data_IF_947897368718
#
_entry.id   IF_947897368718
#
_cell.length_a   1.000
_cell.length_b   1.000
_cell.length_c   1.000
_cell.angle_alpha   90.00
_cell.angle_beta   90.00
_cell.angle_gamma   90.00
#
_symmetry.space_group_name_H-M   'P 1'
#
loop_
_entity.id
_entity.type
_entity.pdbx_description
1 polymer ?
#
# COMPACT_ATOMS: atom_id res chain seq x y z
N UNK A 1 3.78 7.57 -19.94
CA UNK A 1 3.90 6.37 -19.29
C UNK A 1 4.06 5.14 -20.02
N UNK A 2 4.45 3.97 -19.79
CA UNK A 2 4.97 2.72 -20.67
C UNK A 2 3.22 2.03 -19.87
N UNK A 3 2.57 1.48 -20.40
CA UNK A 3 1.70 0.70 -20.13
C UNK A 3 2.11 -0.83 -19.60
N UNK A 4 1.48 -1.08 -18.37
CA UNK A 4 1.87 -2.54 -17.95
C UNK A 4 1.14 -3.42 -19.08
N UNK A 5 1.95 -4.67 -19.31
CA UNK A 5 1.24 -5.49 -20.06
C UNK A 5 0.47 -6.32 -19.36
N UNK A 6 -1.00 -6.72 -19.51
CA UNK A 6 -1.85 -7.74 -18.92
C UNK A 6 -2.13 -8.72 -19.63
N UNK A 7 -2.50 -9.66 -18.44
CA UNK A 7 -2.63 -11.10 -19.11
C UNK A 7 -4.23 -11.42 -18.85
N UNK A 8 -5.03 -12.20 -20.08
CA UNK A 8 -6.63 -12.31 -19.44
C UNK A 8 -6.72 -13.36 -18.86
N UNK A 9 -7.98 -13.44 -18.91
CA UNK A 9 -8.58 -14.33 -17.39
C UNK A 9 -7.81 -15.56 -17.69
N UNK A 10 -7.78 -15.99 -19.05
CA UNK A 10 -7.35 -17.34 -19.71
C UNK A 10 -5.97 -17.93 -19.12
N UNK A 11 -5.15 -16.97 -19.48
CA UNK A 11 -4.03 -16.55 -19.74
C UNK A 11 -3.55 -16.66 -18.11
N UNK A 12 -4.15 -16.14 -17.29
CA UNK A 12 -3.83 -15.93 -15.60
C UNK A 12 -4.05 -17.02 -14.99
N UNK A 13 -5.14 -18.17 -15.89
CA UNK A 13 -5.24 -19.32 -15.04
C UNK A 13 -4.84 -20.52 -15.65
N UNK A 14 -3.60 -20.19 -16.57
CA UNK A 14 -3.17 -21.23 -17.21
C UNK A 14 -1.57 -20.82 -16.34
N UNK A 15 -1.17 -19.62 -16.12
CA UNK A 15 -0.17 -19.22 -15.87
C UNK A 15 0.13 -19.90 -13.96
N UNK A 16 -1.33 -20.20 -13.42
CA UNK A 16 -1.65 -20.07 -11.86
C UNK A 16 -1.27 -21.97 -12.18
N UNK A 17 -2.02 -22.85 -12.76
CA UNK A 17 -1.67 -24.12 -12.99
C UNK A 17 -0.53 -24.29 -13.22
N UNK A 18 0.60 -23.38 -13.80
CA UNK A 18 1.84 -24.25 -14.32
C UNK A 18 2.85 -23.43 -12.96
N UNK A 19 2.73 -22.74 -12.48
CA UNK A 19 3.27 -22.18 -10.71
C UNK A 19 2.69 -23.18 -10.11
N UNK A 20 2.02 -24.50 -9.87
CA UNK A 20 1.53 -25.17 -9.00
C UNK A 20 1.50 -26.90 -9.45
N UNK A 21 2.23 -26.69 -10.73
CA UNK A 21 2.55 -27.79 -11.33
C UNK A 21 4.19 -27.83 -11.97
N UNK A 22 4.31 -27.49 -12.89
CA UNK A 22 6.00 -27.22 -13.46
C UNK A 22 6.14 -26.33 -12.38
N UNK A 23 5.72 -25.62 -11.63
CA UNK A 23 6.75 -24.30 -11.13
C UNK A 23 7.04 -24.82 -9.29
N UNK A 24 6.47 -25.70 -8.96
CA UNK A 24 6.55 -26.59 -8.02
C UNK A 24 6.41 -25.78 -6.48
N UNK A 25 5.27 -24.46 -7.06
CA UNK A 25 4.68 -24.09 -5.41
C UNK A 25 3.24 -24.59 -5.21
N UNK A 26 3.02 -24.32 -4.04
CA UNK A 26 1.96 -25.41 -3.31
C UNK A 26 0.85 -24.31 -2.94
N UNK A 27 -0.52 -23.86 -3.26
CA UNK A 27 -1.49 -23.25 -3.02
C UNK A 27 -1.54 -22.39 -2.12
N UNK A 28 -0.65 -22.82 -1.14
CA UNK A 28 -1.21 -22.15 0.36
C UNK A 28 0.61 -21.10 0.43
N UNK A 29 1.75 -21.39 -0.59
CA UNK A 29 2.97 -20.87 -0.48
C UNK A 29 2.17 -18.99 -1.38
N UNK A 30 1.60 -19.62 -2.29
CA UNK A 30 1.47 -18.54 -3.77
C UNK A 30 0.69 -17.57 -2.81
N UNK A 31 -0.62 -18.30 -2.07
CA UNK A 31 -1.12 -17.28 -1.30
C UNK A 31 -0.83 -16.57 -0.40
N UNK A 32 0.05 -17.40 0.71
CA UNK A 32 0.86 -16.61 1.43
C UNK A 32 1.67 -15.24 0.93
N UNK A 33 2.45 -15.56 -0.38
CA UNK A 33 3.10 -14.43 -1.02
C UNK A 33 1.71 -13.45 -1.75
N UNK A 34 0.63 -13.77 -1.59
CA UNK A 34 0.02 -12.91 -2.39
C UNK A 34 -0.58 -11.90 -1.78
N UNK A 35 -1.48 -12.84 -0.06
CA UNK A 35 -1.78 -11.93 0.48
C UNK A 35 -0.82 -11.11 1.44
N UNK A 36 0.21 -11.21 1.55
CA UNK A 36 1.38 -10.66 1.83
C UNK A 36 1.92 -9.46 1.24
N UNK A 37 1.92 -9.54 0.22
CA UNK A 37 1.32 -7.96 -0.55
C UNK A 37 0.68 -7.29 -0.83
N UNK A 38 -0.58 -7.89 -0.51
CA UNK A 38 -1.90 -6.87 -0.33
C UNK A 38 -1.68 -6.39 0.58
N UNK A 39 -1.35 -6.91 2.23
CA UNK A 39 -1.06 -6.34 3.07
C UNK A 39 -0.18 -4.81 3.06
N UNK A 40 1.04 -5.06 2.26
CA UNK A 40 2.14 -4.46 2.23
C UNK A 40 1.25 -3.06 1.41
N UNK A 41 0.79 -3.49 0.40
CA UNK A 41 -0.30 -2.55 -0.28
C UNK A 41 -0.98 -1.45 0.37
N UNK A 42 -1.52 -1.95 1.41
CA UNK A 42 -2.83 -1.83 2.82
C UNK A 42 -1.77 -0.67 3.29
N UNK A 43 -0.51 -1.16 3.95
CA UNK A 43 0.37 -0.63 5.33
C UNK A 43 0.57 0.95 4.30
N UNK A 44 1.12 0.39 2.74
CA UNK A 44 1.67 1.89 1.97
C UNK A 44 0.85 2.96 1.70
N UNK A 45 -0.08 2.59 1.16
CA UNK A 45 -1.44 3.46 0.84
C UNK A 45 -2.34 3.82 2.03
N UNK A 46 -2.47 3.33 3.36
CA UNK A 46 -3.15 3.67 4.67
C UNK A 46 -2.60 3.08 5.70
N UNK A 47 -1.32 4.04 5.77
CA UNK A 47 -0.39 3.87 7.41
C UNK A 47 -1.62 4.13 8.38
N UNK A 48 -2.48 5.38 8.53
CA UNK A 48 -2.78 5.40 9.67
C UNK A 48 -4.55 4.68 10.34
N UNK A 49 -5.07 4.15 9.10
CA UNK A 49 -6.03 3.45 9.11
C UNK A 49 -6.48 2.15 9.36
N UNK A 50 -6.01 1.64 10.72
CA UNK A 50 -5.92 0.81 11.71
C UNK A 50 -6.81 0.15 11.49
N UNK A 51 -8.27 0.42 11.61
CA UNK A 51 -9.68 -0.39 11.57
C UNK A 51 -10.06 -0.78 10.21
N UNK A 52 -9.95 -1.84 10.13
CA UNK A 52 -10.03 -2.40 8.76
C UNK A 52 -11.04 -3.03 8.61
N UNK A 53 -11.90 -3.71 7.82
CA UNK A 53 -13.00 -4.42 7.14
C UNK A 53 -12.39 -5.78 6.09
N UNK A 54 -11.69 -7.04 6.01
CA UNK A 54 -12.00 -7.60 5.13
C UNK A 54 -13.03 -8.46 4.84
N UNK A 55 -13.84 -8.19 3.53
CA UNK A 55 -14.48 -9.20 3.00
C UNK A 55 -14.12 -10.45 2.09
N UNK A 56 -14.16 -11.37 2.58
CA UNK A 56 -13.71 -12.77 2.17
C UNK A 56 -15.22 -13.29 1.41
N UNK A 57 -14.37 -13.32 -0.14
CA UNK A 57 -15.15 -14.46 -0.87
C UNK A 57 -14.98 -16.16 -0.79
N UNK A 58 -15.22 -16.99 -1.29
CA UNK A 58 -15.17 -18.63 -1.37
C UNK A 58 -14.17 -19.20 -1.79
N UNK A 59 -13.41 -18.15 -2.71
CA UNK A 59 -12.48 -18.48 -3.02
C UNK A 59 -10.79 -18.04 -3.09
N UNK A 60 -10.01 -18.41 -4.06
CA UNK A 60 -8.89 -17.77 -3.70
C UNK A 60 -8.78 -16.47 -3.35
N UNK A 61 -9.44 -14.95 -3.94
CA UNK A 61 -9.32 -13.97 -3.82
C UNK A 61 -9.71 -13.75 -2.28
N UNK A 62 -10.86 -14.50 -1.47
CA UNK A 62 -11.00 -14.51 -0.06
C UNK A 62 -9.95 -14.95 0.51
N UNK A 63 -9.47 -15.76 0.62
CA UNK A 63 -7.80 -16.50 1.15
C UNK A 63 -6.49 -15.50 0.82
N UNK A 64 -6.64 -14.88 -0.03
CA UNK A 64 -5.45 -13.55 -0.09
C UNK A 64 -6.22 -12.72 0.99
N UNK A 65 -7.31 -12.20 0.97
CA UNK A 65 -7.67 -11.17 2.18
C UNK A 65 -7.61 -11.96 3.56
N UNK A 66 -7.66 -13.29 3.79
CA UNK A 66 -7.74 -13.68 5.31
C UNK A 66 -5.85 -13.60 5.38
N UNK A 67 -5.10 -14.06 4.05
CA UNK A 67 -3.85 -13.99 4.83
C UNK A 67 -3.63 -12.65 5.02
N UNK A 68 -4.10 -11.76 4.17
CA UNK A 68 -3.89 -10.20 4.71
C UNK A 68 -4.25 -9.67 5.70
N UNK A 69 -5.30 -9.52 6.61
CA UNK A 69 -5.63 -9.98 7.41
C UNK A 69 -4.52 -10.37 8.30
N UNK A 70 -4.34 -11.57 8.26
CA UNK A 70 -3.04 -11.71 9.27
C UNK A 70 -1.74 -11.05 9.37
N UNK A 71 -1.49 -10.70 8.20
CA UNK A 71 -0.39 -10.09 8.63
C UNK A 71 -0.61 -8.21 9.08
N UNK A 72 -1.85 -8.09 8.44
CA UNK A 72 -2.10 -6.53 9.17
C UNK A 72 -2.18 -6.62 10.51
N UNK A 73 -2.69 -7.37 10.98
CA UNK A 73 -3.21 -7.73 12.87
C UNK A 73 -1.35 -7.39 13.13
N UNK A 74 -0.31 -8.26 12.66
CA UNK A 74 1.18 -8.04 12.70
C UNK A 74 2.15 -7.02 12.42
N UNK A 75 1.37 -6.11 11.98
CA UNK A 75 1.54 -5.07 11.66
C UNK A 75 0.48 -3.71 12.76
N UNK A 76 0.17 -3.85 13.99
CA UNK A 76 -0.32 -3.19 14.27
C UNK A 76 -1.87 -2.25 13.98
N UNK A 77 -2.45 -3.32 13.12
CA UNK A 77 -3.70 -2.78 12.64
C UNK A 77 -5.20 -3.75 13.32
N UNK A 78 -6.13 -3.33 13.37
CA UNK A 78 -7.42 -4.35 13.91
C UNK A 78 -7.90 -4.52 12.77
N UNK A 79 -8.20 -5.56 12.32
CA UNK A 79 -8.54 -5.88 11.14
C UNK A 79 -10.13 -7.00 11.61
N UNK A 80 -11.06 -6.42 11.30
CA UNK A 80 -12.47 -7.83 11.55
C UNK A 80 -12.60 -8.42 9.86
N UNK A 81 -13.35 -9.86 9.97
CA UNK A 81 -13.47 -10.17 8.64
C UNK A 81 -14.89 -10.36 8.33
N UNK A 82 -15.43 -10.48 7.55
CA UNK A 82 -16.52 -10.74 7.17
C UNK A 82 -17.01 -11.91 5.91
N UNK A 83 -16.80 -12.93 6.45
CA UNK A 83 -16.65 -14.38 5.67
C UNK A 83 -18.29 -15.09 5.58
N UNK A 84 -19.16 -14.87 4.66
CA UNK A 84 -20.39 -14.94 4.57
C UNK A 84 -20.83 -16.69 3.97
N UNK A 85 -20.11 -17.13 3.50
CA UNK A 85 -19.49 -18.41 2.56
C UNK A 85 -17.94 -19.07 2.76
N UNK A 86 -17.71 -19.75 3.99
CA UNK A 86 -16.59 -20.20 3.96
C UNK A 86 -16.61 -21.31 3.58
N UNK A 87 -15.40 -21.33 2.15
CA UNK A 87 -14.72 -22.48 1.48
C UNK A 87 -14.64 -23.83 2.57
N UNK A 88 -14.77 -24.66 1.88
CA UNK A 88 -14.78 -26.29 2.63
C UNK A 88 -13.21 -26.40 2.39
N UNK A 89 -12.25 -25.98 1.76
CA UNK A 89 -11.22 -26.62 1.66
C UNK A 89 -10.29 -26.25 2.51
N UNK A 90 -9.71 -27.06 3.12
CA UNK A 90 -9.21 -27.44 4.50
C UNK A 90 -7.86 -26.18 4.66
N UNK A 91 -6.97 -25.95 3.78
CA UNK A 91 -6.10 -24.66 3.76
C UNK A 91 -7.26 -23.47 4.16
N UNK A 92 -8.44 -23.16 3.82
CA UNK A 92 -9.33 -22.00 4.33
C UNK A 92 -9.28 -22.07 5.82
N UNK A 93 -9.80 -23.82 6.43
CA UNK A 93 -9.98 -23.80 8.02
C UNK A 93 -8.55 -23.81 8.66
N UNK A 94 -7.89 -24.21 7.99
CA UNK A 94 -6.39 -23.27 8.45
C UNK A 94 -6.05 -22.03 8.71
N UNK A 95 -6.47 -21.53 7.86
CA UNK A 95 -6.49 -20.08 7.92
C UNK A 95 -7.36 -19.05 8.78
N UNK A 96 -8.74 -20.16 9.06
CA UNK A 96 -9.50 -19.14 9.86
C UNK A 96 -9.01 -19.75 11.40
N UNK A 97 -8.18 -21.07 11.48
CA UNK A 97 -7.50 -21.26 12.82
C UNK A 97 -6.27 -20.00 12.96
N UNK A 98 -5.77 -20.06 12.12
CA UNK A 98 -4.50 -19.14 12.44
C UNK A 98 -4.91 -17.46 12.42
N UNK A 99 -5.94 -17.02 11.96
CA UNK A 99 -6.75 -15.62 12.40
C UNK A 99 -7.41 -15.95 13.69
N UNK A 100 -8.04 -16.69 14.41
CA UNK A 100 -8.79 -17.41 15.78
C UNK A 100 -6.70 -16.70 16.72
N UNK A 101 -6.25 -17.58 16.09
CA UNK A 101 -4.77 -17.54 17.16
C UNK A 101 -4.33 -16.24 17.68
N UNK A 102 -5.00 -15.38 16.75
CA UNK A 102 -3.96 -14.05 16.44
C UNK A 102 -5.36 -13.26 16.94
N UNK A 103 -6.06 -13.57 17.45
CA UNK A 103 -7.35 -13.07 18.11
C UNK A 103 -8.36 -12.10 17.33
N UNK A 104 -8.32 -12.63 15.99
CA UNK A 104 -8.93 -11.68 14.32
C UNK A 104 -10.52 -11.81 15.08
N UNK A 105 -11.60 -10.96 14.68
CA UNK A 105 -12.62 -10.97 15.07
C UNK A 105 -13.29 -11.13 13.59
N UNK A 106 -14.03 -12.72 13.23
CA UNK A 106 -15.04 -12.97 12.02
C UNK A 106 -16.07 -12.08 12.94
N UNK A 107 -17.10 -11.33 11.85
CA UNK A 107 -18.23 -10.36 12.40
C UNK A 107 -19.43 -11.36 11.74
N UNK A 108 -20.54 -10.99 11.91
CA UNK A 108 -21.70 -11.71 11.39
C UNK A 108 -22.66 -10.70 10.15
N UNK A 109 -22.63 -9.48 10.60
CA UNK A 109 -23.09 -8.61 9.72
C UNK A 109 -22.68 -7.15 9.86
N UNK A 110 -22.88 -6.54 8.68
CA UNK A 110 -22.19 -5.32 8.28
C UNK A 110 -23.46 -3.97 8.88
N UNK A 111 -23.88 -4.00 9.63
CA UNK A 111 -24.26 -2.95 10.09
C UNK A 111 -23.52 -1.60 10.52
N UNK A 112 -22.45 -2.25 11.16
CA UNK A 112 -21.51 -1.19 11.57
C UNK A 112 -20.39 -1.00 10.48
N UNK A 113 -20.54 -1.01 9.24
CA UNK A 113 -19.49 -0.85 8.26
C UNK A 113 -18.89 0.33 8.46
N UNK A 114 -19.81 1.80 8.44
CA UNK A 114 -19.19 2.85 8.35
C UNK A 114 -18.50 3.14 9.55
N UNK A 115 -18.31 2.22 10.62
CA UNK A 115 -17.22 2.42 11.67
C UNK A 115 -16.32 1.92 10.86
N UNK A 116 -15.33 1.36 10.15
CA UNK A 116 -14.12 1.31 9.66
C UNK A 116 -13.53 2.05 8.88
N UNK A 117 -12.59 2.12 9.02
CA UNK A 117 -11.67 3.08 8.55
C UNK A 117 -11.39 3.08 7.00
N UNK A 118 -11.49 1.26 6.33
CA UNK A 118 -10.64 0.66 5.28
C UNK A 118 -11.91 -0.04 5.42
N UNK A 119 -12.05 -0.73 3.60
CA UNK A 119 -11.86 -1.90 3.09
C UNK A 119 -11.48 -2.67 2.51
N UNK A 120 -11.04 -3.97 2.66
CA UNK A 120 -10.49 -4.62 1.92
C UNK A 120 -11.54 -5.53 0.86
N UNK A 121 -11.58 -5.59 -0.38
CA UNK A 121 -12.64 -6.34 -1.19
C UNK A 121 -11.46 -7.65 -1.52
N UNK A 122 -11.93 -8.64 -1.21
CA UNK A 122 -11.50 -9.74 -1.37
C UNK A 122 -12.57 -10.77 -1.87
N UNK A 123 -13.43 -10.54 -2.05
CA UNK A 123 -14.50 -11.28 -2.95
C UNK A 123 -14.29 -12.20 -4.26
N UNK A 124 -14.59 -11.47 -5.24
CA UNK A 124 -14.26 -12.05 -6.15
C UNK A 124 -12.97 -11.66 -7.09
N UNK A 125 -11.90 -12.66 -7.48
CA UNK A 125 -10.87 -12.64 -8.53
C UNK A 125 -11.14 -12.71 -10.12
N UNK A 126 -10.19 -12.88 -10.77
CA UNK A 126 -10.44 -13.18 -11.93
C UNK A 126 -11.18 -13.99 -12.92
N UNK A 127 -10.92 -15.56 -11.59
CA UNK A 127 -12.01 -16.47 -11.95
C UNK A 127 -13.42 -16.18 -11.98
N UNK A 128 -14.21 -15.29 -11.72
CA UNK A 128 -15.13 -14.82 -11.32
C UNK A 128 -15.91 -14.62 -12.90
N UNK A 129 -16.52 -16.21 -13.38
CA UNK A 129 -17.44 -15.42 -14.67
C UNK A 129 -18.02 -14.28 -14.59
N UNK A 130 -18.25 -13.31 -15.82
CA UNK A 130 -19.22 -12.22 -15.69
C UNK A 130 -20.72 -12.88 -15.55
N UNK A 131 -21.24 -12.68 -14.97
CA UNK A 131 -22.93 -13.11 -14.87
C UNK A 131 -23.43 -12.29 -13.69
N UNK A 132 -24.60 -13.03 -13.17
CA UNK A 132 -25.14 -11.99 -11.97
C UNK A 132 -24.87 -11.97 -10.47
N UNK A 133 -24.62 -11.09 -9.83
CA UNK A 133 -24.25 -11.04 -8.37
C UNK A 133 -24.91 -11.90 -7.33
N UNK A 134 -24.74 -12.99 -6.87
CA UNK A 134 -25.77 -13.80 -6.15
C UNK A 134 -25.80 -13.00 -4.74
N UNK A 135 -27.16 -13.24 -4.21
CA UNK A 135 -26.98 -13.41 -2.82
C UNK A 135 -26.04 -14.30 -2.09
N UNK A 136 -25.26 -14.11 -1.25
CA UNK A 136 -24.85 -12.53 -0.31
C UNK A 136 -24.41 -11.59 -0.79
N UNK A 137 -23.89 -12.21 -1.83
CA UNK A 137 -22.49 -11.05 -2.35
C UNK A 137 -23.36 -10.04 -2.57
N UNK A 138 -23.97 -9.83 -3.31
CA UNK A 138 -25.19 -8.86 -4.03
C UNK A 138 -25.11 -7.70 -3.02
N UNK A 139 -25.95 -7.77 -2.24
CA UNK A 139 -26.63 -7.06 -1.08
C UNK A 139 -25.39 -6.75 0.14
N UNK A 140 -24.29 -7.35 0.02
CA UNK A 140 -22.57 -6.59 0.32
C UNK A 140 -22.60 -5.60 -0.22
N UNK A 141 -22.29 -5.76 -1.14
CA UNK A 141 -21.16 -5.24 -2.83
C UNK A 141 -22.61 -3.81 -2.79
N UNK A 142 -24.15 -3.74 -2.07
CA UNK A 142 -24.43 -2.69 -2.43
C UNK A 142 -23.99 -1.99 -1.22
N UNK A 143 -24.16 -2.27 -0.26
CA UNK A 143 -23.72 -1.74 1.82
C UNK A 143 -22.56 -0.86 0.93
N UNK A 144 -21.77 -2.17 0.84
CA UNK A 144 -20.32 -1.09 0.40
C UNK A 144 -20.23 -0.17 -0.52
N UNK A 145 -20.72 0.15 -1.76
CA UNK A 145 -21.19 1.17 -2.50
C UNK A 145 -21.95 2.34 -1.90
N UNK A 146 -23.00 1.61 -0.77
CA UNK A 146 -23.65 3.12 0.03
C UNK A 146 -22.64 3.95 0.74
N UNK A 147 -21.59 3.22 0.73
CA UNK A 147 -20.68 3.72 2.13
C UNK A 147 -19.06 4.32 1.36
N UNK A 148 -19.55 5.43 0.20
CA UNK A 148 -18.74 5.88 -0.65
C UNK A 148 -17.37 6.48 0.10
N UNK A 149 -17.24 7.31 1.24
CA UNK A 149 -16.87 7.96 2.44
C UNK A 149 -15.53 6.97 3.04
N UNK A 150 -15.67 5.57 2.99
CA UNK A 150 -15.15 4.64 3.46
C UNK A 150 -14.04 4.43 2.74
N UNK A 151 -12.36 3.94 2.20
CA UNK A 151 -11.33 3.72 1.82
C UNK A 151 -11.83 1.87 0.99
N UNK A 152 -11.68 1.93 -0.30
CA UNK A 152 -11.69 0.71 -0.34
C UNK A 152 -10.53 0.34 -1.42
N UNK A 153 -10.07 -0.88 -0.70
CA UNK A 153 -9.01 -1.59 -1.44
C UNK A 153 -9.15 -2.91 -2.27
N UNK A 154 -9.48 -3.38 -3.19
CA UNK A 154 -9.35 -4.46 -4.04
C UNK A 154 -8.39 -5.48 -4.30
N UNK A 155 -8.15 -6.16 -4.07
CA UNK A 155 -7.50 -7.91 -4.23
C UNK A 155 -7.59 -8.48 -5.63
N UNK A 156 -6.33 -8.32 -6.56
CA UNK A 156 -6.45 -8.90 -8.00
C UNK A 156 -7.59 -7.85 -8.62
N UNK A 157 -9.10 -7.72 -9.21
CA UNK A 157 -9.76 -7.66 -9.66
C UNK A 157 -10.93 -7.10 -8.49
N UNK A 158 -11.21 -5.57 -8.86
CA UNK A 158 -12.66 -5.09 -8.41
C UNK A 158 -14.04 -5.87 -8.12
N UNK A 159 -14.51 -6.87 -7.46
CA UNK A 159 -15.58 -7.88 -7.06
C UNK A 159 -16.97 -7.59 -8.15
N UNK A 160 -16.89 -8.42 -8.96
CA UNK A 160 -17.61 -8.04 -10.19
C UNK A 160 -17.89 -7.56 -11.32
N UNK A 161 -16.22 -6.82 -11.35
CA UNK A 161 -16.23 -6.19 -12.59
C UNK A 161 -16.09 -7.40 -14.18
N UNK A 162 -16.13 -6.79 -14.77
CA UNK A 162 -15.70 -7.60 -16.25
C UNK A 162 -14.11 -7.72 -16.64
N UNK A 163 -13.36 -8.71 -16.56
CA UNK A 163 -11.53 -8.79 -16.87
C UNK A 163 -11.19 -7.80 -17.91
N UNK A 164 -12.11 -7.89 -19.04
CA UNK A 164 -11.62 -7.39 -20.22
C UNK A 164 -12.36 -6.05 -20.36
N UNK A 165 -13.72 -5.58 -20.06
CA UNK A 165 -14.96 -4.74 -20.17
C UNK A 165 -14.74 -3.91 -19.32
N UNK A 166 -14.00 -3.91 -17.57
CA UNK A 166 -14.75 -2.97 -16.54
C UNK A 166 -15.56 -2.87 -15.75
N UNK A 167 -15.88 -2.06 -15.59
CA UNK A 167 -17.13 -2.18 -14.60
C UNK A 167 -18.16 -2.44 -15.72
N UNK A 168 -19.47 -3.12 -14.59
CA UNK A 168 -20.65 -3.60 -14.53
C UNK A 168 -21.96 -3.25 -13.92
N UNK A 169 -22.90 -2.62 -13.90
CA UNK A 169 -23.86 -2.15 -13.15
C UNK A 169 -24.21 -3.22 -12.29
N UNK A 170 -23.79 -2.85 -10.45
CA UNK A 170 -24.36 -3.62 -10.01
C UNK A 170 -23.07 -4.45 -9.13
N UNK A 171 -21.72 -4.10 -9.76
CA UNK A 171 -20.78 -4.43 -9.07
C UNK A 171 -19.69 -3.58 -8.32
N UNK A 172 -18.87 -3.86 -7.14
CA UNK A 172 -18.51 -3.07 -6.37
C UNK A 172 -17.84 -1.55 -7.20
N UNK A 173 -18.31 -0.10 -6.10
CA UNK A 173 -16.95 0.90 -6.79
C UNK A 173 -15.63 0.56 -7.19
N UNK A 174 -15.68 1.75 -7.84
CA UNK A 174 -14.00 2.09 -7.90
C UNK A 174 -13.45 1.90 -6.86
N UNK A 175 -12.06 1.32 -6.55
CA UNK A 175 -11.28 1.35 -5.25
C UNK A 175 -10.23 2.38 -5.04
N UNK A 176 -10.04 2.77 -4.18
CA UNK A 176 -8.98 3.55 -4.14
C UNK A 176 -7.54 2.83 -4.47
N UNK A 177 -7.27 1.50 -3.95
CA UNK A 177 -5.85 0.54 -4.21
C UNK A 177 -6.60 -0.25 -5.06
N UNK A 178 -5.92 -0.82 -6.42
CA UNK A 178 -6.09 -2.11 -6.69
C UNK A 178 -4.59 -2.81 -6.43
N UNK A 179 -4.63 -4.12 -5.71
CA UNK A 179 -3.45 -4.61 -6.09
C UNK A 179 -3.57 -5.99 -6.67
N UNK A 180 -3.18 -5.66 -8.24
CA UNK A 180 -2.57 -6.99 -9.29
C UNK A 180 -1.99 -7.86 -8.98
N UNK A 181 -2.06 -9.24 -8.44
CA UNK A 181 -1.55 -10.53 -8.22
C UNK A 181 -1.53 -11.11 -9.40
N UNK A 182 -0.18 -11.46 -9.36
CA UNK A 182 1.36 -12.12 -10.29
C UNK A 182 1.49 -11.12 -11.43
N UNK A 183 0.26 -10.51 -12.01
CA UNK A 183 0.47 -9.82 -13.11
C UNK A 183 -0.82 -9.09 -13.29
N UNK A 184 -0.87 -7.57 -13.81
CA UNK A 184 -2.11 -6.78 -14.02
C UNK A 184 -2.96 -7.76 -14.97
N UNK A 185 -4.54 -7.24 -14.54
CA UNK A 185 -5.55 -7.63 -15.70
C UNK A 185 -6.03 -6.68 -16.46
N UNK A 186 -6.94 -6.73 -17.87
CA UNK A 186 -7.22 -6.21 -18.87
C UNK A 186 -8.14 -4.91 -17.79
N UNK A 187 -8.75 -5.12 -16.95
CA UNK A 187 -9.23 -4.30 -16.04
C UNK A 187 -8.76 -2.94 -15.83
N UNK A 188 -7.44 -2.91 -15.57
CA UNK A 188 -6.47 -2.21 -15.25
C UNK A 188 -6.57 -0.60 -16.34
N UNK A 189 -7.01 -1.53 -17.30
CA UNK A 189 -7.24 -0.26 -18.47
C UNK A 189 -8.28 0.80 -18.54
N UNK A 190 -9.15 0.04 -17.47
CA UNK A 190 -10.55 0.56 -17.37
C UNK A 190 -10.70 1.32 -15.68
N UNK A 191 -9.48 1.18 -15.35
CA UNK A 191 -9.39 2.43 -13.85
C UNK A 191 -8.70 4.09 -14.55
N UNK A 192 -9.43 4.73 -13.44
CA UNK A 192 -8.60 6.30 -13.33
C UNK A 192 -7.51 6.12 -12.83
N UNK A 193 -6.57 5.78 -13.10
CA UNK A 193 -5.05 5.90 -12.61
C UNK A 193 -4.71 7.20 -12.01
N UNK A 194 -5.11 8.28 -12.60
CA UNK A 194 -4.99 9.54 -11.86
C UNK A 194 -5.08 9.57 -10.44
N UNK A 195 -6.58 8.75 -10.05
CA UNK A 195 -7.07 8.50 -8.63
C UNK A 195 -6.85 6.99 -7.52
N UNK A 196 -6.44 6.14 -8.62
CA UNK A 196 -6.49 4.95 -7.64
C UNK A 196 -4.84 4.57 -8.20
N UNK A 197 -4.65 4.37 -6.96
CA UNK A 197 -3.15 3.69 -6.65
C UNK A 197 -3.05 1.91 -7.16
N UNK A 198 -2.30 1.94 -8.24
CA UNK A 198 -2.11 0.36 -8.83
C UNK A 198 -0.81 0.01 -8.28
N UNK A 199 -0.70 -1.10 -7.09
CA UNK A 199 0.05 -1.87 -6.96
C UNK A 199 0.37 -3.71 -8.17
N UNK A 200 1.27 -4.18 -8.18
CA UNK A 200 1.71 -5.63 -8.50
C UNK A 200 2.29 -6.23 -7.47
N UNK A 201 1.38 -7.50 -7.14
CA UNK A 201 1.96 -8.27 -5.90
C UNK A 201 1.91 -9.55 -6.65
N UNK A 202 2.83 -10.34 -5.81
CA UNK A 202 3.11 -11.81 -5.66
C UNK A 202 5.03 -11.65 -6.89
N UNK A 203 5.80 -11.41 -5.71
CA UNK A 203 6.75 -11.36 -6.27
C UNK A 203 7.57 -13.26 -6.18
N UNK A 204 7.26 -13.60 -6.81
CA UNK A 204 7.96 -14.70 -7.29
C UNK A 204 7.77 -15.32 -8.45
N UNK A 205 7.45 -14.59 -9.71
CA UNK A 205 7.85 -14.75 -10.92
C UNK A 205 9.32 -14.12 -11.34
N UNK A 206 10.03 -15.46 -11.57
CA UNK A 206 11.06 -15.57 -12.33
C UNK A 206 11.27 -15.11 -13.99
N UNK A 207 12.44 -14.67 -14.46
CA UNK A 207 12.50 -13.86 -15.81
C UNK A 207 12.18 -14.54 -16.80
N UNK A 208 12.57 -15.80 -16.77
CA UNK A 208 12.18 -16.65 -17.72
C UNK A 208 10.66 -17.37 -17.54
N UNK A 209 10.28 -17.68 -17.29
CA UNK A 209 8.66 -17.64 -16.40
C UNK A 209 7.97 -16.26 -17.05
N UNK A 210 8.36 -15.22 -16.70
CA UNK A 210 7.57 -13.78 -17.23
C UNK A 210 8.11 -13.97 -18.51
N UNK A 211 9.22 -14.11 -18.68
CA UNK A 211 9.28 -14.01 -20.83
C UNK A 211 8.70 -15.38 -21.12
N UNK A 212 8.21 -16.32 -20.81
CA UNK A 212 7.13 -17.28 -21.40
C UNK A 212 5.79 -17.06 -21.37
N UNK A 213 4.98 -16.52 -20.76
CA UNK A 213 3.96 -15.53 -20.83
C UNK A 213 3.31 -14.38 -20.79
N UNK A 214 4.74 -14.00 -20.92
CA UNK A 214 4.24 -12.45 -21.97
C UNK A 214 4.06 -11.49 -20.90
N UNK A 215 4.67 -11.49 -19.36
CA UNK A 215 4.21 -10.81 -18.15
C UNK A 215 5.48 -10.08 -17.92
N UNK A 216 5.37 -8.59 -17.64
CA UNK A 216 6.64 -7.88 -17.25
C UNK A 216 7.29 -8.33 -16.28
N UNK A 217 8.81 -7.76 -16.72
CA UNK A 217 9.90 -8.43 -15.06
C UNK A 217 9.89 -7.01 -14.19
N UNK A 218 9.07 -7.17 -13.46
CA UNK A 218 8.88 -6.32 -12.60
C UNK A 218 9.93 -5.79 -11.26
N UNK A 219 10.44 -4.72 -11.36
CA UNK A 219 11.30 -4.18 -10.33
C UNK A 219 11.10 -3.66 -9.14
N UNK A 220 10.71 -5.24 -7.98
CA UNK A 220 10.84 -5.14 -6.76
C UNK A 220 12.09 -4.51 -6.06
N UNK A 221 11.25 -3.37 -4.79
CA UNK A 221 13.18 -2.84 -4.19
C UNK A 221 12.95 -3.37 -2.78
N UNK A 222 14.45 -3.63 -2.74
CA UNK A 222 15.02 -4.41 -1.38
C UNK A 222 13.92 -5.57 -1.15
N UNK A 223 13.31 -5.39 0.17
CA UNK A 223 12.64 -6.93 0.65
C UNK A 223 10.53 -6.47 -0.02
N UNK A 224 10.09 -5.10 -0.99
CA UNK A 224 9.02 -5.03 -0.88
C UNK A 224 8.41 -6.48 -1.66
N UNK A 225 6.92 -6.62 -1.05
CA UNK A 225 6.30 -7.93 -1.78
C UNK A 225 5.33 -6.84 -2.76
N UNK A 226 5.11 -5.54 -3.64
CA UNK A 226 4.62 -4.71 -4.41
C UNK A 226 5.52 -3.67 -4.73
N UNK A 227 5.44 -3.80 -6.14
CA UNK A 227 5.73 -3.00 -7.19
C UNK A 227 4.74 -1.69 -7.69
N UNK A 228 4.99 -0.55 -7.91
CA UNK A 228 4.55 0.11 -8.23
C UNK A 228 4.21 1.81 -8.73
N UNK A 229 3.75 1.51 -10.51
CA UNK A 229 4.59 2.59 -11.19
C UNK A 229 5.03 4.02 -10.55
N UNK A 230 4.56 4.81 -9.64
CA UNK A 230 4.61 5.79 -8.86
C UNK A 230 5.43 5.73 -7.89
N UNK A 231 6.14 4.91 -7.95
CA UNK A 231 7.24 4.78 -6.70
C UNK A 231 8.14 5.80 -7.11
N UNK A 232 8.04 7.42 -6.91
CA UNK A 232 9.21 8.05 -6.82
C UNK A 232 10.17 7.16 -5.94
N UNK A 233 11.50 7.57 -6.71
CA UNK A 233 12.92 7.38 -6.20
C UNK A 233 12.89 7.67 -4.96
N UNK A 234 12.44 7.68 -3.98
CA UNK A 234 13.14 6.93 -2.64
C UNK A 234 13.93 6.41 -2.49
N UNK A 235 14.99 7.18 -2.81
CA UNK A 235 16.52 5.96 -2.56
C UNK A 235 16.49 6.27 -1.42
N UNK A 236 15.96 4.30 -0.78
CA UNK A 236 15.97 4.29 0.02
C UNK A 236 18.18 3.80 0.82
N UNK A 237 18.81 3.99 1.53
CA UNK A 237 20.01 4.10 1.01
C UNK A 237 20.20 2.72 1.66
N UNK A 238 20.72 1.96 0.55
CA UNK A 238 21.48 0.39 0.98
C UNK A 238 22.39 0.42 1.87
N UNK A 239 21.55 0.03 3.27
CA UNK A 239 22.73 -0.21 4.45
C UNK A 239 23.71 -1.52 4.52
N UNK A 240 24.69 -1.17 4.02
CA UNK A 240 26.06 -2.12 4.10
C UNK A 240 26.07 -2.23 6.22
N UNK A 241 25.43 -3.28 6.62
CA UNK A 241 25.74 -3.26 8.22
C UNK A 241 27.24 -4.00 8.42
N UNK A 242 28.01 -2.41 8.72
CA UNK A 242 28.70 -2.69 9.55
C UNK A 242 29.29 -2.61 10.87
N UNK A 243 29.58 -3.65 11.56
CA UNK A 243 29.57 -3.59 12.84
C UNK A 243 29.72 -2.73 13.79
N UNK A 244 29.08 -2.31 14.27
CA UNK A 244 28.95 -1.39 15.56
C UNK A 244 27.78 -0.71 16.42
N UNK A 245 27.79 -1.15 17.50
CA UNK A 245 26.47 -0.51 18.61
C UNK A 245 26.37 0.93 18.56
N UNK A 246 25.31 1.65 17.97
CA UNK A 246 25.22 2.88 18.03
C UNK A 246 23.47 3.13 18.01
N UNK A 247 23.09 3.76 18.86
CA UNK A 247 21.45 4.58 19.18
C UNK A 247 21.13 5.44 18.21
N UNK A 248 20.33 5.13 17.45
CA UNK A 248 19.83 6.15 16.25
C UNK A 248 18.98 7.15 17.16
N UNK A 249 19.19 8.50 16.83
CA UNK A 249 18.01 9.80 16.80
C UNK A 249 17.43 10.33 15.26
N UNK A 250 17.03 10.66 15.14
CA UNK A 250 16.31 11.42 13.94
C UNK A 250 16.45 12.67 14.48
N UNK A 251 16.51 13.69 13.66
CA UNK A 251 16.51 15.11 13.66
C UNK A 251 15.80 15.58 12.26
N UNK A 252 14.32 16.32 13.09
CA UNK A 252 13.43 17.08 11.58
C UNK A 252 13.98 18.51 11.25
N UNK A 253 14.51 18.78 10.63
CA UNK A 253 14.33 20.61 10.29
C UNK A 253 13.31 21.22 9.46
N UNK A 254 12.78 21.42 10.51
CA UNK A 254 11.79 22.05 10.39
C UNK A 254 11.68 23.94 9.53
N UNK A 255 12.53 24.64 8.42
CA UNK A 255 12.03 25.60 8.29
C UNK A 255 10.73 26.48 7.71
N UNK A 256 10.55 26.90 8.70
CA UNK A 256 9.09 28.51 8.65
C UNK A 256 9.70 29.62 7.67
N UNK A 257 9.15 30.07 6.66
CA UNK A 257 9.32 31.22 5.96
C UNK A 257 7.99 31.70 6.01
N UNK A 258 8.48 33.20 6.97
CA UNK A 258 7.11 34.29 6.76
C UNK A 258 6.92 35.32 5.90
N UNK A 259 6.51 34.78 5.22
CA UNK A 259 6.46 36.05 3.61
C UNK A 259 5.31 37.46 4.17
N UNK A 260 6.04 38.78 4.23
CA UNK A 260 5.29 39.66 4.69
C UNK A 260 4.04 40.20 3.76
N UNK A 261 3.20 39.30 3.81
CA UNK A 261 1.92 39.77 2.94
C UNK A 261 0.90 38.23 3.47
N UNK A 262 0.58 37.97 4.96
CA UNK A 262 -0.09 37.03 5.10
C UNK A 262 -0.21 35.98 4.76
N UNK A 263 1.02 34.94 3.94
CA UNK A 263 0.88 34.13 3.57
C UNK A 263 2.11 32.92 3.88
N UNK A 264 2.04 31.90 4.85
CA UNK A 264 2.80 31.08 5.64
C UNK A 264 3.45 30.12 4.78
N UNK A 265 4.41 30.37 4.70
CA UNK A 265 4.80 28.85 3.76
C UNK A 265 5.72 28.08 4.75
N UNK A 266 5.26 26.87 5.12
CA UNK A 266 6.39 26.23 5.93
C UNK A 266 7.02 25.19 4.55
N UNK A 267 8.16 25.23 5.08
CA UNK A 267 8.78 23.77 4.29
C UNK A 267 9.56 23.46 5.28
N UNK A 268 9.12 22.11 5.49
CA UNK A 268 9.42 20.58 5.99
C UNK A 268 10.59 19.83 5.27
N UNK A 269 12.03 20.15 5.62
CA UNK A 269 12.90 19.54 5.41
C UNK A 269 13.27 18.37 6.10
N UNK A 270 12.55 17.29 5.88
CA UNK A 270 13.03 16.06 7.30
C UNK A 270 14.27 15.80 6.58
N UNK A 271 15.80 15.72 7.60
CA UNK A 271 16.81 15.78 7.24
C UNK A 271 17.05 14.09 8.01
N UNK A 272 17.03 13.53 7.32
CA UNK A 272 17.35 11.95 7.71
C UNK A 272 18.70 11.87 7.81
N UNK A 273 19.21 11.39 9.43
CA UNK A 273 20.37 10.93 8.76
C UNK A 273 21.46 12.30 8.84
N UNK A 274 22.05 12.87 9.93
CA UNK A 274 24.16 13.65 10.27
C UNK A 274 24.35 13.11 11.21
N UNK A 275 25.47 12.53 10.92
CA UNK A 275 26.86 12.47 11.97
C UNK A 275 26.97 13.98 11.72
N UNK A 276 28.21 14.41 11.94
CA UNK A 276 28.42 16.53 12.46
C UNK A 276 28.61 16.60 10.67
N UNK A 277 27.87 17.51 10.69
CA UNK A 277 27.46 18.26 9.17
C UNK A 277 26.80 19.08 9.30
N UNK A 278 27.05 20.36 8.23
CA UNK A 278 26.91 21.71 7.80
C UNK A 278 25.50 21.75 6.71
N UNK A 279 24.29 22.78 6.97
CA UNK A 279 23.68 22.89 5.90
C UNK A 279 23.46 24.50 5.76
N UNK A 280 22.92 24.47 4.23
CA UNK A 280 23.12 26.00 3.85
C UNK A 280 21.74 26.18 3.45
N UNK A 281 20.77 27.24 3.53
CA UNK A 281 19.31 27.63 3.64
C UNK A 281 19.82 28.67 2.68
N UNK A 282 18.95 29.13 1.32
CA UNK A 282 18.70 30.33 0.91
C UNK A 282 17.47 30.90 1.19
N UNK A 283 17.58 32.07 2.50
CA UNK A 283 15.95 32.76 2.38
C UNK A 283 15.93 33.63 1.92
N UNK A 284 14.48 34.22 2.03
CA UNK A 284 14.59 35.86 0.83
C UNK A 284 14.61 36.98 2.36
N UNK A 285 15.48 37.81 1.79
CA UNK A 285 15.56 39.41 3.07
C UNK A 285 13.88 39.44 3.63
N UNK A 286 13.85 39.73 5.09
CA UNK A 286 12.82 39.74 5.79
C UNK A 286 12.04 39.09 6.43
N UNK A 287 12.51 37.61 6.31
CA UNK A 287 12.27 36.58 6.85
C UNK A 287 12.76 36.11 8.01
N UNK A 288 12.09 35.72 8.61
CA UNK A 288 12.45 34.94 10.13
C UNK A 288 13.03 33.54 9.82
N UNK A 289 13.77 32.93 9.64
CA UNK A 289 13.80 31.07 9.88
C UNK A 289 14.32 30.84 11.41
N UNK A 290 13.48 29.57 11.52
CA UNK A 290 13.46 29.32 12.94
C UNK A 290 13.72 27.41 12.99
N UNK A 291 14.88 26.83 13.60
CA UNK A 291 15.35 25.97 13.37
C UNK A 291 15.11 25.24 14.83
N UNK A 292 14.21 23.87 14.75
CA UNK A 292 14.14 23.27 15.81
C UNK A 292 14.39 21.65 15.83
N UNK A 293 15.74 21.85 16.41
CA UNK A 293 16.27 20.34 16.55
C UNK A 293 15.48 19.89 18.04
N UNK A 294 15.09 18.40 17.63
CA UNK A 294 15.00 17.08 18.66
C UNK A 294 15.25 17.44 19.94
N UNK A 295 15.06 18.26 20.95
CA UNK A 295 15.63 18.37 22.27
C UNK A 295 15.98 20.13 22.54
N UNK A 296 16.08 21.36 21.38
CA UNK A 296 17.06 21.93 21.61
C UNK A 296 15.97 23.09 20.77
N UNK A 297 15.83 24.33 20.81
CA UNK A 297 14.89 25.21 20.01
C UNK A 297 16.16 26.40 19.76
N UNK A 298 16.61 26.85 18.74
CA UNK A 298 17.41 27.99 18.88
C UNK A 298 16.63 28.83 17.82
N UNK A 299 16.54 30.18 18.27
CA UNK A 299 16.04 31.27 17.56
C UNK A 299 17.01 32.37 17.12
N UNK A 300 17.32 32.27 15.87
CA UNK A 300 18.03 33.61 15.59
C UNK A 300 16.92 34.77 15.02
N UNK A 301 16.88 35.77 15.14
CA UNK A 301 16.83 36.73 14.64
C UNK A 301 17.38 37.26 13.44
N UNK A 302 17.45 37.50 12.62
CA UNK A 302 18.12 38.63 11.06
C UNK A 302 18.14 39.64 11.46
N UNK A 303 18.58 40.28 12.25
CA UNK A 303 18.37 41.62 12.66
C UNK A 303 19.71 42.50 11.80
N UNK A 304 19.34 42.85 10.08
CA UNK A 304 19.74 43.61 9.59
C UNK A 304 21.13 43.48 8.88
N UNK A 305 20.71 42.79 7.79
CA UNK A 305 21.86 42.57 6.66
C UNK A 305 22.12 43.96 6.07
N UNK A 306 22.99 44.81 6.20
CA UNK A 306 24.07 45.24 5.51
C UNK A 306 24.07 45.07 3.65
N UNK A 307 23.59 45.67 3.01
CA UNK A 307 23.14 45.32 1.76
C UNK A 307 24.68 44.61 0.47
N UNK A 308 25.44 45.41 1.33
CA UNK A 308 26.61 43.98 0.67
C UNK A 308 27.17 43.14 1.29
N UNK A 309 26.79 42.30 2.26
CA UNK A 309 27.40 41.33 3.33
C UNK A 309 26.96 39.87 2.81
N UNK A 310 27.63 38.89 2.34
CA UNK A 310 27.78 37.71 1.86
C UNK A 310 27.46 36.57 3.14
N UNK A 311 26.56 35.46 3.10
CA UNK A 311 26.41 34.62 3.71
C UNK A 311 27.16 34.71 4.73
N UNK A 312 26.22 34.12 5.90
CA UNK A 312 26.29 33.68 6.94
C UNK A 312 26.37 32.40 7.18
N UNK A 313 27.61 31.62 7.11
CA UNK A 313 27.51 30.25 7.27
C UNK A 313 27.24 29.72 8.77
N UNK A 314 25.76 29.29 9.30
CA UNK A 314 25.35 28.88 10.81
C UNK A 314 26.42 27.76 10.84
N UNK A 315 27.27 27.89 11.14
CA UNK A 315 28.02 25.80 12.27
C UNK A 315 27.06 25.95 13.27
N UNK A 316 26.65 24.82 13.88
CA UNK A 316 26.28 24.45 15.39
C UNK A 316 27.38 23.47 15.14
N UNK A 317 27.41 23.44 16.90
CA UNK A 317 28.35 21.91 17.44
C UNK A 317 26.91 20.81 18.09
N UNK A 318 26.90 20.21 17.96
CA UNK A 318 26.03 19.37 18.98
C UNK A 318 27.28 18.47 19.89
N UNK A 319 27.13 18.29 20.52
CA UNK A 319 27.98 18.05 21.39
C UNK A 319 27.04 17.31 22.57
N UNK A 320 27.04 15.74 22.46
CA UNK A 320 26.35 14.45 23.34
C UNK A 320 26.59 14.36 24.55
#
# INVERSE_FOLDING_TARGET
MHPVKVLSAKLAAQVDVELMSTGGFSLDQLMELAGLSVAEATYKSFPTLKNVLIIAGPGNNGGDGLVAARHLKLWGYDPKIYYPKPSKNDIFKSLQTQLHNLNIEFISDLSQLSTFQLIIDGIFGFSFQTGEIREPFKSIIDQINQSPNTPLLSIDIPSGWDVDHGYVPGAIREPQVLVSLTAPKPVVNHLNLNKVQHYVGGRFIGTEFANKFGIDVFEYKGYDQVWHQHQRSQHYPTYYQTSSNLHWYYCVVVVVVAVAERRLLVAAAVVEEIGTGSFVAEVEVGSIAVVEVAGSTAVAAVEEVDRTAVVEEMRWKATC
#
